data_IF_802319481490
#
_entry.id   IF_802319481490
#
_cell.length_a   1.000
_cell.length_b   1.000
_cell.length_c   1.000
_cell.angle_alpha   90.00
_cell.angle_beta   90.00
_cell.angle_gamma   90.00
#
_symmetry.space_group_name_H-M   'P 1'
#
loop_
_entity.id
_entity.type
_entity.pdbx_description
1 polymer ?
#
# COMPACT_ATOMS: atom_id res chain seq x y z
N UNK A 1 15.17 -16.17 -19.78
CA UNK A 1 15.25 -15.64 -17.69
C UNK A 1 14.11 -15.07 -17.39
N UNK A 2 13.48 -15.16 -16.52
CA UNK A 2 12.53 -14.67 -15.99
C UNK A 2 12.11 -13.89 -15.70
N UNK A 3 11.02 -12.73 -15.51
CA UNK A 3 10.84 -11.33 -15.44
C UNK A 3 9.81 -11.36 -14.26
N UNK A 4 9.90 -10.67 -13.27
CA UNK A 4 8.98 -10.13 -12.43
C UNK A 4 8.77 -8.58 -13.10
N UNK A 5 7.45 -8.58 -12.69
CA UNK A 5 7.30 -7.02 -13.15
C UNK A 5 6.32 -6.60 -11.81
N UNK A 6 6.98 -5.44 -10.84
CA UNK A 6 6.67 -5.30 -9.73
C UNK A 6 5.55 -4.29 -9.83
N UNK A 7 4.34 -3.90 -9.98
CA UNK A 7 3.73 -2.75 -9.83
C UNK A 7 2.83 -2.36 -8.39
N UNK A 8 2.79 -1.02 -8.56
CA UNK A 8 2.48 -0.35 -6.91
C UNK A 8 1.57 0.93 -7.51
N UNK A 9 1.22 2.07 -6.57
CA UNK A 9 -0.02 2.60 -6.95
C UNK A 9 0.46 4.21 -7.59
N UNK A 10 1.54 3.99 -7.85
CA UNK A 10 2.59 5.31 -8.75
C UNK A 10 2.10 4.45 -10.08
N UNK A 11 1.43 3.21 -10.44
CA UNK A 11 1.36 3.01 -11.58
C UNK A 11 -0.06 3.44 -12.02
N UNK A 12 -0.90 3.14 -11.19
CA UNK A 12 -2.82 3.92 -11.22
C UNK A 12 -2.49 5.46 -11.35
N UNK A 13 -1.34 5.86 -10.18
CA UNK A 13 -1.37 7.22 -10.77
C UNK A 13 -1.06 8.10 -11.82
N UNK A 14 0.07 7.03 -12.80
CA UNK A 14 0.52 7.18 -14.09
C UNK A 14 -0.64 7.29 -15.37
N UNK A 15 -2.17 7.11 -14.96
CA UNK A 15 -3.05 7.16 -15.40
C UNK A 15 -4.20 8.30 -14.81
N UNK A 16 -3.63 8.56 -13.97
CA UNK A 16 -4.37 10.07 -13.54
C UNK A 16 -5.51 9.49 -12.47
N UNK A 17 -5.59 8.00 -12.11
CA UNK A 17 -6.31 7.32 -10.97
C UNK A 17 -5.95 8.11 -9.27
N UNK A 18 -7.39 8.30 -9.14
CA UNK A 18 -7.10 9.03 -7.52
C UNK A 18 -6.97 7.98 -6.59
N UNK A 19 -5.77 7.62 -6.34
CA UNK A 19 -5.97 6.01 -5.87
C UNK A 19 -5.63 6.08 -5.09
N UNK A 20 -4.24 7.06 -4.48
CA UNK A 20 -3.88 7.53 -3.04
C UNK A 20 -4.88 7.32 -1.75
N UNK A 21 -3.89 7.77 -0.37
CA UNK A 21 -4.80 7.69 0.39
C UNK A 21 -5.28 8.85 0.98
N UNK A 22 -4.35 10.31 -0.06
CA UNK A 22 -4.73 11.41 0.49
C UNK A 22 -6.03 11.72 -0.30
N UNK A 23 -6.31 11.09 -1.80
CA UNK A 23 -7.43 11.47 -2.71
C UNK A 23 -8.59 10.84 -1.49
N UNK A 24 -8.51 9.77 -1.01
CA UNK A 24 -9.81 8.79 -0.08
C UNK A 24 -9.62 9.78 1.07
N UNK A 25 -8.67 10.15 1.69
CA UNK A 25 -9.33 10.88 2.74
C UNK A 25 -9.84 12.59 2.16
N UNK A 26 -9.44 12.69 1.08
CA UNK A 26 -9.97 14.41 0.81
C UNK A 26 -11.77 13.98 0.42
N UNK A 27 -11.59 12.41 -0.56
CA UNK A 27 -13.27 12.34 -0.70
C UNK A 27 -14.37 11.90 0.56
N UNK A 28 -13.56 11.24 1.36
CA UNK A 28 -14.10 10.81 2.78
C UNK A 28 -14.74 12.14 3.42
N UNK A 29 -13.65 13.14 3.75
CA UNK A 29 -14.15 14.60 4.23
C UNK A 29 -14.89 15.44 3.26
N UNK A 30 -14.79 14.96 2.23
CA UNK A 30 -15.81 16.36 1.34
C UNK A 30 -17.10 15.51 1.53
N UNK A 31 -17.44 14.35 1.60
CA UNK A 31 -18.51 13.59 1.27
C UNK A 31 -19.62 14.36 2.78
N UNK A 32 -18.47 13.96 3.97
CA UNK A 32 -19.08 13.91 4.70
C UNK A 32 -19.60 15.23 5.46
N UNK A 33 -19.32 16.20 4.89
CA UNK A 33 -19.64 17.72 4.66
C UNK A 33 -21.00 17.79 3.45
N UNK A 34 -20.24 17.18 2.82
CA UNK A 34 -21.89 17.38 1.68
C UNK A 34 -23.05 16.29 2.22
N UNK A 35 -23.20 15.43 2.41
CA UNK A 35 -23.90 14.35 3.16
C UNK A 35 -23.97 14.15 4.71
N UNK A 36 -24.12 15.14 5.65
CA UNK A 36 -23.74 15.00 7.14
C UNK A 36 -24.67 13.67 7.78
N UNK A 37 -24.37 13.07 8.81
CA UNK A 37 -24.37 12.05 9.64
C UNK A 37 -25.62 12.69 10.00
N UNK A 38 -25.61 13.89 10.80
CA UNK A 38 -26.98 14.67 11.88
C UNK A 38 -26.79 14.28 13.12
N UNK A 39 -25.76 13.47 13.54
CA UNK A 39 -25.84 12.63 14.74
C UNK A 39 -24.19 12.56 15.59
N UNK A 40 -24.40 12.43 16.69
CA UNK A 40 -22.54 11.76 17.45
C UNK A 40 -22.36 10.75 16.62
N UNK A 41 -21.25 10.76 16.64
CA UNK A 41 -19.82 9.43 16.48
C UNK A 41 -20.86 8.25 17.08
N UNK A 42 -20.64 7.13 16.49
CA UNK A 42 -20.94 5.78 16.47
C UNK A 42 -19.51 5.16 16.75
N UNK A 43 -18.94 4.95 17.60
CA UNK A 43 -17.55 4.82 17.10
C UNK A 43 -17.52 3.20 16.82
N UNK A 44 -18.41 2.38 16.55
CA UNK A 44 -18.39 1.25 15.56
C UNK A 44 -18.69 1.20 14.28
N UNK A 45 -18.91 2.43 13.89
CA UNK A 45 -19.60 2.40 12.25
C UNK A 45 -18.73 3.69 11.72
N UNK A 46 -18.31 4.93 12.56
CA UNK A 46 -18.18 5.95 11.25
C UNK A 46 -16.87 6.05 12.16
N UNK A 47 -15.71 6.70 11.40
CA UNK A 47 -14.79 7.57 11.08
C UNK A 47 -14.64 9.11 11.31
N UNK A 48 -16.02 9.44 11.17
CA UNK A 48 -16.19 10.97 10.76
C UNK A 48 -18.01 10.70 10.97
N UNK A 49 -17.73 11.82 12.71
CA UNK A 49 -19.45 12.13 12.11
C UNK A 49 -19.69 13.89 12.57
N UNK A 50 -20.47 14.39 11.58
CA UNK A 50 -21.01 16.05 11.43
C UNK A 50 -22.04 16.29 12.21
N UNK A 51 -22.13 16.92 13.36
CA UNK A 51 -23.23 17.43 13.84
C UNK A 51 -23.49 18.57 13.47
N UNK A 52 -24.71 18.61 12.67
CA UNK A 52 -24.75 20.35 12.41
C UNK A 52 -26.26 20.68 11.86
N UNK A 53 -26.85 21.86 12.52
CA UNK A 53 -28.12 21.74 12.41
C UNK A 53 -28.68 22.45 10.73
N UNK A 54 -28.87 21.82 9.54
CA UNK A 54 -29.63 22.28 8.55
C UNK A 54 -29.01 22.78 7.44
N UNK A 55 -27.87 23.29 7.47
CA UNK A 55 -26.96 23.19 6.03
C UNK A 55 -26.37 21.93 5.57
N UNK A 56 -26.36 22.26 4.04
CA UNK A 56 -25.66 21.42 3.30
C UNK A 56 -24.75 22.18 2.17
N UNK A 57 -23.07 21.45 1.83
CA UNK A 57 -22.59 22.28 1.56
C UNK A 57 -22.29 21.45 0.50
N UNK A 58 -22.31 21.30 -0.84
CA UNK A 58 -21.94 20.56 -2.07
C UNK A 58 -20.24 21.48 -2.13
N UNK A 59 -19.45 20.46 -1.46
CA UNK A 59 -17.84 21.05 -1.41
C UNK A 59 -16.86 19.69 -1.39
N UNK A 60 -16.35 20.21 -2.67
CA UNK A 60 -14.88 19.41 -2.28
C UNK A 60 -13.42 20.25 -1.85
N UNK A 61 -12.67 19.01 -1.11
CA UNK A 61 -11.44 19.84 -0.43
C UNK A 61 -10.19 19.20 -1.50
N UNK A 62 -9.29 20.24 -1.89
CA UNK A 62 -7.83 19.33 -2.46
C UNK A 62 -7.18 19.52 -1.48
N UNK A 63 -6.96 19.88 0.00
CA UNK A 63 -6.15 20.14 1.23
C UNK A 63 -6.87 19.58 2.52
N UNK A 64 -6.25 18.74 3.34
CA UNK A 64 -6.75 19.26 4.45
C UNK A 64 -6.75 20.60 5.46
N UNK A 65 -5.69 21.76 4.84
CA UNK A 65 -6.24 22.57 5.52
C UNK A 65 -7.21 23.22 4.88
N UNK A 66 -7.53 23.12 3.74
CA UNK A 66 -9.10 23.68 2.99
C UNK A 66 -9.93 23.16 4.04
N UNK A 67 -9.99 22.17 4.54
CA UNK A 67 -11.18 21.78 4.78
C UNK A 67 -11.51 21.89 6.63
N UNK A 68 -9.82 22.29 7.13
CA UNK A 68 -10.19 22.24 8.45
C UNK A 68 -9.87 24.13 8.43
N UNK A 69 -10.05 25.00 7.37
CA UNK A 69 -10.76 26.14 7.27
C UNK A 69 -11.69 26.74 7.14
N UNK A 70 -12.70 25.37 6.79
CA UNK A 70 -13.81 25.57 6.64
C UNK A 70 -14.72 25.11 7.22
N UNK A 71 -14.35 24.57 8.34
CA UNK A 71 -14.92 23.39 9.36
C UNK A 71 -14.88 24.80 10.79
N UNK A 72 -13.60 25.43 10.79
CA UNK A 72 -13.68 26.88 11.38
C UNK A 72 -14.49 27.68 11.11
N UNK A 73 -14.32 28.62 10.07
CA UNK A 73 -15.24 29.71 9.21
C UNK A 73 -16.48 28.99 9.43
N UNK A 74 -16.89 28.49 9.43
CA UNK A 74 -18.81 27.94 9.34
C UNK A 74 -18.52 27.44 11.20
N UNK A 75 -18.26 26.76 12.18
CA UNK A 75 -18.10 26.51 13.20
C UNK A 75 -18.85 25.47 13.34
N UNK A 76 -18.23 24.50 12.59
CA UNK A 76 -19.27 22.85 11.95
C UNK A 76 -18.92 22.28 13.45
N UNK A 77 -19.08 21.26 13.83
CA UNK A 77 -18.90 20.47 15.26
C UNK A 77 -18.26 18.95 14.64
N UNK A 78 -17.04 18.79 14.68
CA UNK A 78 -17.07 17.26 13.44
C UNK A 78 -16.33 16.76 14.72
N UNK A 79 -16.93 15.47 14.81
CA UNK A 79 -15.95 14.13 15.42
C UNK A 79 -15.73 13.16 14.69
N UNK A 80 -14.30 12.76 15.02
CA UNK A 80 -13.44 11.99 14.66
C UNK A 80 -13.29 10.18 15.37
N UNK A 81 -12.90 9.43 14.46
CA UNK A 81 -12.55 8.65 15.00
C UNK A 81 -11.26 8.77 15.37
N UNK A 82 -10.79 8.18 16.71
CA UNK A 82 -9.03 8.39 17.53
C UNK A 82 -8.42 7.90 16.25
N UNK A 83 -8.23 6.93 15.79
CA UNK A 83 -6.92 6.78 15.07
C UNK A 83 -6.96 7.38 13.69
N UNK A 84 -8.14 7.48 13.08
CA UNK A 84 -8.19 8.60 12.11
C UNK A 84 -8.07 9.73 12.11
N UNK A 85 -8.42 10.60 13.18
CA UNK A 85 -8.14 12.00 13.89
C UNK A 85 -6.16 11.88 13.08
N UNK A 86 -5.49 10.48 13.87
CA UNK A 86 -3.69 10.99 13.74
C UNK A 86 -3.81 10.84 12.11
N UNK A 87 -4.46 9.73 11.66
CA UNK A 87 -3.64 9.97 9.66
C UNK A 87 -4.14 10.94 9.15
N UNK A 88 -5.42 11.83 9.89
CA UNK A 88 -5.38 13.18 9.26
C UNK A 88 -4.31 14.23 9.58
N UNK A 89 -3.93 14.41 11.19
CA UNK A 89 -3.01 15.29 11.27
C UNK A 89 -1.21 15.04 10.85
N UNK A 90 -1.07 13.42 10.03
CA UNK A 90 0.11 13.48 9.29
C UNK A 90 -0.02 13.22 7.89
N UNK A 91 -1.62 13.18 7.22
CA UNK A 91 -1.26 13.59 6.00
C UNK A 91 -1.69 15.26 5.64
N UNK A 92 -2.12 15.97 6.60
CA UNK A 92 -1.56 17.43 6.56
C UNK A 92 -0.42 17.75 7.00
N UNK A 93 0.39 17.23 7.70
CA UNK A 93 1.65 17.53 8.15
C UNK A 93 2.54 17.58 6.54
N UNK A 94 2.48 16.17 6.41
CA UNK A 94 2.95 15.96 5.39
C UNK A 94 2.89 15.96 3.81
N UNK A 95 1.55 15.89 3.43
CA UNK A 95 0.50 16.01 2.38
C UNK A 95 0.54 14.21 1.72
N UNK A 96 0.82 13.45 2.83
CA UNK A 96 0.24 12.68 2.50
C UNK A 96 0.50 11.30 3.79
N UNK A 97 -0.07 10.50 3.81
CA UNK A 97 -0.10 8.94 4.93
C UNK A 97 0.36 7.57 4.81
N UNK A 98 0.86 6.99 5.37
CA UNK A 98 1.31 5.72 5.15
C UNK A 98 0.18 4.94 6.74
N UNK A 99 -0.93 5.03 6.53
CA UNK A 99 -1.84 4.75 7.48
C UNK A 99 -1.68 3.24 7.67
N UNK A 100 -1.23 2.46 7.36
CA UNK A 100 -0.46 0.74 7.72
C UNK A 100 0.72 0.87 9.00
N UNK A 101 1.77 2.03 8.06
CA UNK A 101 3.08 2.26 9.09
C UNK A 101 2.53 2.92 10.49
N UNK A 102 1.60 3.71 10.36
CA UNK A 102 1.23 4.78 11.20
C UNK A 102 0.41 3.79 12.51
N UNK A 103 -0.62 2.50 11.70
CA UNK A 103 -1.54 1.88 12.13
C UNK A 103 -0.26 1.20 13.26
N UNK A 104 1.05 0.81 12.91
CA UNK A 104 1.89 -0.59 13.48
C UNK A 104 2.25 0.60 14.36
N UNK A 105 2.78 1.82 14.55
CA UNK A 105 3.63 2.88 15.43
C UNK A 105 2.32 3.11 16.81
N UNK A 106 1.27 3.32 16.24
CA UNK A 106 0.49 2.90 17.33
C UNK A 106 0.40 1.88 18.19
N UNK A 107 0.00 0.84 17.64
CA UNK A 107 0.12 -0.96 18.14
C UNK A 107 1.30 -0.80 19.26
N UNK A 108 2.42 -0.42 18.88
CA UNK A 108 3.66 -0.16 19.45
C UNK A 108 3.82 0.84 20.84
N UNK A 109 3.39 2.01 20.45
CA UNK A 109 2.77 3.16 21.26
C UNK A 109 1.78 2.59 22.69
N UNK A 110 0.68 1.52 22.52
CA UNK A 110 0.16 1.12 23.56
C UNK A 110 0.73 0.02 24.08
N UNK A 111 1.44 -0.81 23.31
CA UNK A 111 2.13 -2.13 24.43
C UNK A 111 3.45 -1.19 24.76
N UNK A 112 4.10 -0.31 24.75
CA UNK A 112 5.17 0.08 25.41
C UNK A 112 4.61 1.03 26.96
N UNK A 113 3.36 1.87 26.52
CA UNK A 113 2.72 2.08 27.33
C UNK A 113 2.30 1.36 29.11
N UNK A 114 2.04 0.29 28.28
CA UNK A 114 1.76 -0.92 29.74
C UNK A 114 3.29 -1.46 30.53
N UNK A 115 4.30 -1.53 29.76
CA UNK A 115 5.10 -1.96 29.85
C UNK A 115 5.55 -0.91 30.88
N UNK A 116 5.97 -0.17 31.40
CA UNK A 116 5.73 1.15 32.15
C UNK A 116 4.85 1.37 33.65
N UNK A 117 4.23 0.73 33.32
CA UNK A 117 2.96 1.07 34.71
C UNK A 117 2.78 -0.63 35.07
N UNK A 118 3.42 -0.56 36.26
CA UNK A 118 3.53 -1.75 37.04
C UNK A 118 2.71 -1.66 37.88
N UNK A 119 1.20 -1.67 37.65
CA UNK A 119 -0.03 -2.12 39.23
C UNK A 119 -0.72 -2.97 38.66
N UNK A 120 -0.58 -4.18 39.54
CA UNK A 120 -1.42 -5.65 38.62
C UNK A 120 -1.63 -5.85 37.27
N UNK A 121 -0.78 -7.02 36.63
CA UNK A 121 -0.78 -7.36 35.47
C UNK A 121 -2.00 -7.93 34.94
N UNK A 122 -3.18 -7.96 35.22
CA UNK A 122 -4.40 -8.40 35.31
C UNK A 122 -5.03 -7.16 34.70
N UNK A 123 -4.96 -5.87 35.39
CA UNK A 123 -5.98 -4.69 34.67
C UNK A 123 -5.14 -3.77 33.81
N UNK A 124 -3.94 -3.90 33.92
CA UNK A 124 -2.97 -3.75 32.87
C UNK A 124 -3.68 -4.54 31.22
N UNK A 125 -3.68 -5.62 31.51
CA UNK A 125 -3.87 -6.89 30.16
C UNK A 125 -5.12 -6.08 29.95
N UNK A 126 -6.59 -6.17 30.51
CA UNK A 126 -8.06 -5.48 30.06
C UNK A 126 -7.53 -3.95 29.31
N UNK A 127 -6.97 -3.34 29.93
CA UNK A 127 -6.82 -1.92 29.89
C UNK A 127 -5.70 -1.96 27.99
N UNK A 128 -4.50 -2.72 27.52
CA UNK A 128 -4.51 -2.28 26.64
C UNK A 128 -5.27 -3.08 25.29
N UNK A 129 -5.70 -3.93 26.30
CA UNK A 129 -6.30 -5.26 24.76
C UNK A 129 -7.68 -4.36 24.33
N UNK A 130 -8.35 -3.61 25.31
CA UNK A 130 -9.66 -2.62 25.17
C UNK A 130 -8.69 -1.56 23.64
N UNK A 131 -7.58 -0.82 24.12
CA UNK A 131 -7.13 0.23 22.90
C UNK A 131 -6.48 -0.42 21.62
N UNK A 132 -6.34 -2.09 21.76
CA UNK A 132 -5.94 -2.70 20.73
C UNK A 132 -6.90 -2.89 19.94
N UNK A 133 -8.06 -3.16 21.03
CA UNK A 133 -9.07 -3.58 19.79
C UNK A 133 -10.12 -2.68 18.71
N UNK A 134 -9.89 -1.14 19.93
CA UNK A 134 -10.37 -0.50 19.14
C UNK A 134 -9.51 0.37 18.42
N UNK A 135 -8.24 0.13 18.14
CA UNK A 135 -7.46 0.45 16.66
C UNK A 135 -7.56 -0.53 16.02
N UNK A 136 -7.80 -1.68 16.19
CA UNK A 136 -8.12 -2.39 14.87
C UNK A 136 -9.25 -2.02 14.33
N UNK A 137 -10.53 -2.08 15.18
CA UNK A 137 -12.15 -1.56 14.41
C UNK A 137 -11.81 0.16 13.82
N UNK A 138 -10.70 0.94 14.28
CA UNK A 138 -10.40 1.87 13.45
C UNK A 138 -9.82 1.63 12.22
N UNK A 139 -8.91 0.42 12.12
CA UNK A 139 -8.19 -0.10 10.72
C UNK A 139 -9.35 -0.33 9.82
N UNK A 140 -10.57 -1.44 10.40
CA UNK A 140 -11.63 -2.20 9.64
C UNK A 140 -12.47 -1.06 9.10
N UNK A 141 -12.50 0.13 9.77
CA UNK A 141 -13.67 0.97 9.36
C UNK A 141 -13.28 2.08 7.90
N UNK A 142 -11.91 2.22 8.06
CA UNK A 142 -10.78 2.73 7.32
C UNK A 142 -10.76 1.80 6.23
N UNK A 143 -10.35 0.68 5.90
CA UNK A 143 -10.46 -0.16 4.92
C UNK A 143 -11.62 -0.67 4.41
N UNK A 144 -13.12 -0.73 5.14
CA UNK A 144 -14.03 -0.22 4.80
C UNK A 144 -14.89 1.09 3.66
N UNK A 145 -14.29 2.04 4.64
CA UNK A 145 -14.63 3.30 3.83
C UNK A 145 -13.67 3.20 2.15
N UNK A 146 -11.92 2.76 2.33
CA UNK A 146 -11.59 2.83 1.59
C UNK A 146 -11.82 2.24 -0.25
N UNK A 147 -12.71 0.98 0.85
CA UNK A 147 -13.18 0.02 -0.80
C UNK A 147 -14.06 0.69 -0.92
N UNK A 148 -15.17 1.33 -0.74
CA UNK A 148 -16.99 2.07 -0.76
C UNK A 148 -15.80 3.13 -1.95
N UNK A 149 -14.67 3.92 -1.59
CA UNK A 149 -14.15 4.83 -2.40
C UNK A 149 -13.64 4.32 -3.76
N UNK A 150 -12.79 3.28 -3.63
CA UNK A 150 -12.18 2.90 -5.02
C UNK A 150 -13.10 2.48 -5.51
N UNK A 151 -14.23 1.77 -4.92
CA UNK A 151 -15.11 1.09 -6.04
C UNK A 151 -16.17 2.52 -6.86
N UNK A 152 -16.47 3.11 -5.89
CA UNK A 152 -17.09 4.31 -6.91
C UNK A 152 -16.25 5.35 -7.74
N UNK A 153 -15.25 5.20 -7.58
CA UNK A 153 -13.97 5.87 -7.89
C UNK A 153 -13.25 5.44 -9.21
N UNK A 154 -13.19 3.75 -9.53
CA UNK A 154 -12.71 2.65 -10.21
C UNK A 154 -13.30 2.64 -11.48
N UNK A 155 -12.84 3.01 -12.73
CA UNK A 155 -13.06 2.20 -13.94
C UNK A 155 -11.88 2.33 -14.95
N UNK A 156 -11.36 1.10 -15.33
CA UNK A 156 -10.68 0.62 -16.20
C UNK A 156 -10.22 1.41 -17.08
N UNK A 157 -9.32 2.37 -17.35
CA UNK A 157 -8.99 3.38 -18.33
C UNK A 157 -8.95 2.50 -19.88
N UNK A 158 -9.28 3.90 -20.33
CA UNK A 158 -9.91 3.45 -21.78
C UNK A 158 -8.37 3.33 -22.83
N UNK A 159 -7.60 3.95 -22.48
CA UNK A 159 -6.31 4.03 -23.16
C UNK A 159 -5.31 3.48 -22.25
N UNK A 160 -3.96 3.09 -23.19
CA UNK A 160 -2.73 2.58 -22.47
C UNK A 160 -2.23 3.67 -22.82
N UNK A 161 -0.98 4.08 -21.63
CA UNK A 161 -0.08 5.02 -21.95
C UNK A 161 1.05 3.97 -22.96
N UNK A 162 1.64 5.11 -23.78
CA UNK A 162 2.31 4.25 -24.60
C UNK A 162 3.69 3.81 -24.10
N UNK A 163 4.33 5.04 -23.24
CA UNK A 163 5.86 4.49 -22.54
C UNK A 163 5.73 3.14 -21.83
N UNK A 164 4.38 3.31 -20.82
CA UNK A 164 4.32 1.97 -20.13
C UNK A 164 4.30 0.70 -20.93
N UNK A 165 3.14 0.58 -22.28
CA UNK A 165 3.11 -0.05 -22.95
C UNK A 165 4.28 -0.67 -23.58
N UNK A 166 5.21 0.53 -24.31
CA UNK A 166 6.64 0.08 -24.76
C UNK A 166 7.55 -0.60 -23.73
N UNK A 167 7.34 0.01 -22.33
CA UNK A 167 8.13 -0.58 -21.54
C UNK A 167 7.85 -2.14 -21.00
N UNK A 168 6.22 -2.69 -20.80
CA UNK A 168 5.42 -3.89 -20.81
C UNK A 168 6.17 -4.79 -21.73
N UNK A 169 5.93 -4.43 -23.22
CA UNK A 169 5.93 -5.21 -24.34
C UNK A 169 7.36 -5.53 -24.48
N UNK A 170 8.62 -4.94 -24.33
CA UNK A 170 10.02 -5.17 -23.92
C UNK A 170 10.31 -5.84 -22.88
N UNK A 171 9.80 -5.61 -21.98
CA UNK A 171 9.92 -6.99 -20.53
C UNK A 171 9.40 -8.53 -21.04
N UNK A 172 8.29 -8.48 -21.72
CA UNK A 172 7.47 -9.46 -22.37
C UNK A 172 8.55 -10.45 -23.32
N UNK A 173 8.63 -9.38 -24.43
CA UNK A 173 9.42 -9.89 -25.51
C UNK A 173 10.93 -10.09 -24.92
N UNK A 174 11.82 -9.51 -24.02
CA UNK A 174 12.70 -10.41 -23.43
C UNK A 174 12.72 -11.58 -22.56
N UNK A 175 11.54 -12.29 -22.02
CA UNK A 175 11.10 -12.96 -21.28
C UNK A 175 10.99 -14.29 -22.33
N UNK A 176 10.68 -14.15 -23.76
CA UNK A 176 10.56 -15.09 -25.05
C UNK A 176 11.87 -15.35 -25.79
N UNK A 177 12.83 -14.49 -25.84
CA UNK A 177 13.78 -14.93 -26.81
C UNK A 177 14.53 -15.88 -26.50
N UNK A 178 14.35 -17.30 -25.42
CA UNK A 178 15.31 -18.46 -25.23
C UNK A 178 14.62 -19.48 -25.60
N UNK A 179 13.73 -19.40 -26.25
CA UNK A 179 12.89 -20.39 -27.12
C UNK A 179 12.20 -21.97 -26.20
N UNK A 180 12.18 -21.81 -25.03
CA UNK A 180 11.00 -22.23 -24.13
C UNK A 180 9.64 -21.85 -23.76
N UNK A 181 8.77 -22.80 -23.64
CA UNK A 181 7.40 -22.24 -24.08
C UNK A 181 6.31 -21.80 -22.13
N UNK A 182 7.57 -22.17 -21.24
CA UNK A 182 6.78 -21.85 -19.84
C UNK A 182 6.87 -20.60 -19.65
N UNK A 183 5.67 -20.21 -18.71
CA UNK A 183 5.34 -18.90 -18.30
C UNK A 183 7.08 -18.05 -18.22
N UNK A 184 7.40 -16.82 -18.71
CA UNK A 184 7.99 -16.02 -18.07
C UNK A 184 8.28 -14.75 -17.76
N UNK A 185 6.95 -14.20 -17.65
CA UNK A 185 6.83 -13.22 -17.38
C UNK A 185 5.55 -12.74 -15.99
N UNK A 186 6.21 -12.62 -14.62
CA UNK A 186 4.90 -12.92 -13.16
C UNK A 186 4.68 -11.39 -13.00
N UNK A 187 3.43 -10.80 -13.32
CA UNK A 187 3.29 -9.67 -12.81
C UNK A 187 3.11 -9.84 -11.08
N UNK A 188 3.51 -9.10 -10.15
CA UNK A 188 3.54 -8.80 -8.89
C UNK A 188 2.47 -7.61 -8.97
N UNK A 189 0.92 -7.50 -8.60
CA UNK A 189 0.41 -6.36 -8.80
C UNK A 189 0.29 -6.00 -6.81
N UNK A 190 0.52 -4.96 -6.38
CA UNK A 190 0.50 -4.47 -5.08
C UNK A 190 -0.97 -3.62 -5.02
N UNK A 191 -1.57 -2.79 -6.39
CA UNK A 191 -2.75 -2.37 -6.63
C UNK A 191 -4.19 -2.73 -6.42
N UNK A 192 -5.07 -2.77 -5.87
CA UNK A 192 -6.54 -2.91 -5.82
C UNK A 192 -7.20 -3.05 -6.77
N UNK A 193 -6.54 -2.15 -8.08
CA UNK A 193 -7.33 -2.17 -9.32
C UNK A 193 -6.29 -3.32 -10.18
N UNK A 194 -7.40 -3.35 -11.62
CA UNK A 194 -6.87 -3.84 -12.27
C UNK A 194 -6.44 -3.50 -13.37
N UNK A 195 -5.41 -2.02 -13.29
CA UNK A 195 -5.32 -1.24 -14.60
C UNK A 195 -4.38 -1.63 -15.07
N UNK A 196 -3.33 -2.68 -14.79
CA UNK A 196 -2.59 -3.44 -15.60
C UNK A 196 -3.28 -4.52 -17.00
N UNK A 197 -4.56 -5.16 -16.51
CA UNK A 197 -5.25 -5.74 -17.34
C UNK A 197 -4.87 -4.82 -18.73
N UNK A 198 -5.05 -3.77 -19.35
CA UNK A 198 -5.59 -3.18 -20.13
C UNK A 198 -4.22 -3.19 -21.14
N UNK A 199 -2.86 -3.21 -20.68
CA UNK A 199 -1.69 -3.31 -21.27
C UNK A 199 -1.50 -4.62 -21.83
N UNK A 200 -2.66 -6.38 -21.21
CA UNK A 200 -2.20 -7.19 -21.21
C UNK A 200 -3.21 -7.88 -22.17
N UNK A 201 -4.11 -7.35 -22.81
CA UNK A 201 -5.45 -7.81 -23.74
C UNK A 201 -4.74 -8.08 -24.94
N UNK A 202 -3.57 -7.43 -25.30
CA UNK A 202 -3.52 -7.73 -26.68
C UNK A 202 -2.18 -8.85 -26.86
N UNK A 203 -2.04 -9.15 -25.85
CA UNK A 203 -0.82 -10.30 -25.51
C UNK A 203 -0.97 -11.83 -25.14
N UNK A 204 -0.66 -12.73 -25.93
CA UNK A 204 -1.12 -14.22 -25.32
C UNK A 204 -1.02 -14.38 -24.11
N UNK A 205 -2.25 -15.11 -23.09
CA UNK A 205 -2.69 -14.83 -21.71
C UNK A 205 -0.96 -16.08 -21.41
N UNK A 206 -0.86 -17.13 -21.93
CA UNK A 206 0.11 -18.12 -21.57
C UNK A 206 2.11 -17.09 -21.33
N UNK A 207 1.61 -16.00 -21.75
CA UNK A 207 2.82 -15.41 -21.60
C UNK A 207 3.32 -13.95 -20.43
N UNK A 208 2.15 -14.49 -19.81
CA UNK A 208 2.25 -13.50 -18.37
C UNK A 208 1.79 -14.72 -17.28
N UNK A 209 1.42 -14.03 -16.29
CA UNK A 209 1.13 -14.39 -15.20
C UNK A 209 0.72 -13.01 -13.90
N UNK A 210 -0.55 -12.81 -13.52
CA UNK A 210 -0.57 -12.10 -12.32
C UNK A 210 -1.08 -12.19 -11.30
N UNK A 211 -0.49 -11.94 -10.55
CA UNK A 211 -0.55 -11.96 -9.31
C UNK A 211 -0.76 -11.02 -8.03
N UNK A 212 -2.23 -10.47 -7.63
CA UNK A 212 -3.03 -9.46 -7.22
C UNK A 212 -2.26 -9.78 -5.71
N UNK A 213 -1.33 -9.73 -4.92
CA UNK A 213 -0.78 -10.14 -3.70
C UNK A 213 -1.65 -9.36 -2.42
N UNK A 214 -1.78 -8.13 -2.94
CA UNK A 214 -2.86 -7.21 -1.89
C UNK A 214 -3.96 -7.72 -2.11
N UNK A 215 -4.36 -8.67 -2.45
CA UNK A 215 -5.86 -8.64 -3.14
C UNK A 215 -6.53 -7.80 -4.24
N UNK A 216 -8.06 -7.74 -4.97
CA UNK A 216 -8.43 -6.92 -5.67
C UNK A 216 -9.82 -6.73 -5.31
N UNK A 217 -9.91 -5.60 -5.93
CA UNK A 217 -11.30 -4.47 -5.62
C UNK A 217 -12.35 -5.35 -6.28
N UNK A 218 -13.39 -5.64 -5.78
CA UNK A 218 -14.73 -6.58 -5.68
C UNK A 218 -14.68 -8.20 -5.76
N UNK A 219 -13.06 -8.71 -5.69
CA UNK A 219 -12.95 -10.11 -6.04
C UNK A 219 -13.20 -10.93 -4.40
N UNK A 220 -14.22 -11.25 -4.17
CA UNK A 220 -14.25 -12.18 -2.81
C UNK A 220 -13.37 -13.12 -2.38
N UNK A 221 -13.01 -13.87 -3.58
CA UNK A 221 -12.00 -15.00 -3.44
C UNK A 221 -10.89 -14.08 -2.89
N UNK A 222 -10.37 -13.11 -3.30
CA UNK A 222 -8.94 -12.63 -3.04
C UNK A 222 -9.17 -10.84 -2.76
N UNK A 223 -9.94 -10.79 -1.30
CA UNK A 223 -10.15 -9.48 -0.65
C UNK A 223 -9.16 -8.46 -0.66
N UNK A 224 -9.07 -6.92 -0.16
CA UNK A 224 -8.00 -6.67 0.11
C UNK A 224 -7.70 -6.75 1.11
N UNK A 225 -6.05 -7.07 0.80
CA UNK A 225 -5.63 -7.08 2.03
C UNK A 225 -4.97 -5.75 2.52
N UNK A 226 -4.56 -5.29 3.67
CA UNK A 226 -4.01 -3.96 4.31
C UNK A 226 -4.16 -4.17 5.63
N UNK A 227 -3.13 -3.48 5.89
CA UNK A 227 -2.61 -3.89 6.98
C UNK A 227 -0.77 -3.61 7.45
N UNK A 228 0.07 -4.06 8.40
CA UNK A 228 1.19 -4.22 8.21
C UNK A 228 1.84 -5.56 7.93
N UNK A 229 3.24 -5.56 7.73
CA UNK A 229 3.94 -6.58 7.08
C UNK A 229 5.50 -6.76 7.39
N UNK A 230 5.99 -5.63 8.60
CA UNK A 230 7.25 -5.90 8.97
C UNK A 230 7.46 -6.32 9.67
N UNK A 231 7.53 -7.68 10.21
CA UNK A 231 7.55 -8.63 10.99
C UNK A 231 9.07 -8.55 11.79
N UNK A 232 9.99 -7.69 11.38
CA UNK A 232 12.02 -8.11 11.20
C UNK A 232 12.08 -6.89 12.76
N UNK A 233 11.02 -6.22 13.22
CA UNK A 233 11.10 -5.08 14.29
C UNK A 233 11.35 -6.24 15.81
N UNK A 234 12.35 -5.85 16.06
CA UNK A 234 12.77 -6.47 18.08
C UNK A 234 11.10 -6.04 18.72
N UNK A 235 9.97 -5.17 18.47
CA UNK A 235 8.72 -5.32 19.01
C UNK A 235 8.10 -6.46 18.43
N UNK A 236 7.94 -7.00 17.17
CA UNK A 236 7.09 -8.23 16.97
C UNK A 236 7.48 -9.58 17.37
N UNK A 237 8.59 -9.62 18.06
CA UNK A 237 9.03 -11.04 18.90
C UNK A 237 8.30 -10.66 20.15
N UNK A 238 7.79 -9.47 20.66
CA UNK A 238 7.07 -9.78 21.74
C UNK A 238 5.66 -9.40 21.87
N UNK A 239 5.51 -8.99 20.41
CA UNK A 239 4.04 -9.15 20.44
C UNK A 239 3.57 -10.54 20.41
N UNK A 240 4.42 -11.63 19.39
CA UNK A 240 4.10 -12.99 19.33
C UNK A 240 4.04 -13.20 21.56
N UNK A 241 5.25 -13.18 21.77
CA UNK A 241 5.02 -13.64 23.23
C UNK A 241 3.73 -13.34 24.13
N UNK A 242 3.09 -12.33 23.44
CA UNK A 242 1.82 -12.08 24.30
C UNK A 242 0.72 -12.90 24.18
N UNK A 243 0.97 -13.51 23.68
CA UNK A 243 -0.09 -14.97 22.32
C UNK A 243 -1.76 -14.28 22.71
N UNK A 244 -1.82 -13.16 22.07
CA UNK A 244 -3.05 -12.30 22.23
C UNK A 244 -3.47 -12.08 20.33
N UNK A 245 -4.47 -12.23 19.89
CA UNK A 245 -4.91 -12.73 18.47
C UNK A 245 -4.96 -11.42 17.97
N UNK A 246 -5.16 -10.56 18.80
CA UNK A 246 -5.95 -9.27 18.56
C UNK A 246 -4.46 -8.13 17.97
N UNK A 247 -3.36 -8.96 18.60
CA UNK A 247 -1.83 -8.02 18.36
C UNK A 247 -1.56 -8.12 17.09
N UNK A 248 -2.11 -9.43 16.95
CA UNK A 248 -1.64 -9.94 14.74
C UNK A 248 -2.70 -9.56 14.16
N UNK A 249 -4.04 -9.50 14.19
CA UNK A 249 -5.25 -9.56 13.63
C UNK A 249 -4.87 -8.72 12.27
N UNK A 250 -4.03 -7.66 12.27
CA UNK A 250 -3.76 -6.87 11.13
C UNK A 250 -2.10 -6.91 10.57
N UNK A 251 -1.90 -8.11 10.43
CA UNK A 251 -0.65 -8.24 10.12
C UNK A 251 -0.86 -9.24 8.85
N UNK A 252 -0.16 -8.73 7.81
CA UNK A 252 -0.46 -8.84 6.29
C UNK A 252 -0.03 -10.68 6.08
N UNK A 253 1.04 -11.19 6.64
CA UNK A 253 1.20 -12.50 6.26
C UNK A 253 0.21 -13.59 6.98
N UNK A 254 -0.36 -13.61 7.86
CA UNK A 254 -1.53 -14.20 7.80
C UNK A 254 -2.59 -13.74 6.81
N UNK A 255 -2.68 -12.81 6.23
CA UNK A 255 -3.91 -12.69 5.20
C UNK A 255 -3.16 -13.10 3.79
N UNK A 256 -1.79 -13.41 3.68
CA UNK A 256 -0.97 -13.77 2.33
C UNK A 256 -1.48 -15.34 2.78
N UNK A 257 -1.14 -16.22 3.62
CA UNK A 257 -1.89 -17.66 4.07
C UNK A 257 -2.94 -17.89 3.69
N UNK A 258 -4.24 -17.02 3.70
CA UNK A 258 -5.39 -17.41 3.09
C UNK A 258 -5.35 -17.87 1.37
N UNK A 259 -4.59 -17.53 1.01
CA UNK A 259 -4.03 -17.80 -0.53
C UNK A 259 -3.54 -18.55 -0.98
N UNK A 260 -3.71 -18.54 -2.54
CA UNK A 260 -2.05 -19.10 -3.28
C UNK A 260 -1.03 -18.01 -3.73
N UNK A 261 -1.94 -16.70 -3.44
CA UNK A 261 -0.95 -16.08 -4.17
C UNK A 261 0.49 -15.72 -3.88
N UNK A 262 0.63 -15.73 -2.67
CA UNK A 262 2.10 -15.89 -1.68
C UNK A 262 2.53 -17.24 -2.29
N UNK A 263 1.91 -18.10 -1.85
CA UNK A 263 2.89 -19.40 -2.67
C UNK A 263 3.25 -19.65 -4.25
N UNK A 264 2.45 -18.88 -4.87
CA UNK A 264 2.80 -18.94 -6.86
C UNK A 264 3.87 -17.93 -6.59
N UNK A 265 4.18 -16.83 -6.01
CA UNK A 265 4.87 -16.27 -6.22
C UNK A 265 6.57 -16.97 -5.94
N UNK A 266 6.13 -17.72 -4.59
CA UNK A 266 7.37 -18.34 -4.82
C UNK A 266 7.86 -19.35 -5.14
N UNK A 267 6.99 -20.27 -5.90
CA UNK A 267 7.12 -21.29 -6.93
C UNK A 267 7.74 -20.65 -8.46
N UNK A 268 7.90 -19.19 -8.27
CA UNK A 268 8.00 -18.56 -9.68
C UNK A 268 9.55 -17.82 -9.26
N UNK A 269 10.18 -17.79 -7.96
CA UNK A 269 10.86 -17.17 -7.87
C UNK A 269 12.05 -18.49 -7.48
N UNK A 270 11.37 -19.55 -7.31
CA UNK A 270 12.66 -20.86 -6.76
C UNK A 270 12.73 -21.23 -8.74
N UNK A 271 12.21 -21.20 -9.43
CA UNK A 271 12.16 -21.85 -11.12
C UNK A 271 13.24 -21.92 -11.56
N UNK A 272 13.49 -20.38 -12.02
CA UNK A 272 14.72 -19.88 -12.59
C UNK A 272 15.08 -18.51 -12.16
N UNK A 273 16.46 -18.65 -12.57
CA UNK A 273 17.07 -17.13 -12.82
C UNK A 273 15.79 -15.96 -13.46
N UNK A 274 15.84 -14.53 -12.74
CA UNK A 274 14.98 -13.98 -12.87
C UNK A 274 15.32 -12.26 -12.72
N UNK A 275 15.05 -11.61 -13.95
CA UNK A 275 15.15 -10.13 -13.60
C UNK A 275 13.97 -9.28 -12.38
N UNK A 276 14.06 -8.60 -11.75
CA UNK A 276 12.97 -7.43 -11.60
C UNK A 276 13.08 -6.18 -12.34
N UNK A 277 11.92 -5.83 -12.55
CA UNK A 277 11.50 -4.76 -13.54
C UNK A 277 10.17 -4.03 -12.12
N UNK A 278 10.67 -2.67 -11.17
CA UNK A 278 10.06 -1.75 -10.75
C UNK A 278 9.27 -0.87 -11.25
N UNK A 279 8.02 -0.57 -11.02
CA UNK A 279 7.14 -0.04 -11.71
C UNK A 279 5.87 0.95 -10.72
N UNK A 280 6.45 1.97 -10.41
CA UNK A 280 4.97 3.11 -9.71
C UNK A 280 4.64 2.08 -7.83
N UNK A 281 5.89 1.65 -7.61
CA UNK A 281 5.70 0.60 -6.72
C UNK A 281 6.75 1.66 -5.60
N UNK A 282 6.24 2.10 -4.37
CA UNK A 282 7.03 3.34 -3.24
C UNK A 282 8.45 2.57 -2.80
N UNK A 283 8.38 0.80 -3.19
CA UNK A 283 9.04 0.09 -2.02
C UNK A 283 9.19 0.71 -0.49
N UNK A 284 7.87 1.14 0.32
CA UNK A 284 7.43 1.36 2.02
C UNK A 284 8.05 0.19 2.43
N UNK A 285 8.42 0.73 3.91
CA UNK A 285 8.82 -0.87 4.80
C UNK A 285 7.35 -1.75 5.09
N UNK A 286 6.63 -1.21 4.26
CA UNK A 286 5.19 -2.00 4.99
C UNK A 286 4.98 -3.40 4.79
N UNK A 287 5.17 -3.81 3.58
CA UNK A 287 5.54 -4.84 2.89
C UNK A 287 7.11 -5.84 2.92
N UNK A 288 8.04 -5.43 3.79
CA UNK A 288 9.49 -5.65 4.22
C UNK A 288 10.07 -7.10 4.14
N UNK A 289 9.20 -8.14 4.64
CA UNK A 289 9.36 -9.49 5.02
C UNK A 289 9.09 -10.02 3.31
N UNK A 290 8.31 -9.82 2.37
CA UNK A 290 8.02 -10.21 1.24
C UNK A 290 8.78 -9.57 -0.16
N UNK A 291 9.35 -8.36 0.25
CA UNK A 291 10.62 -7.77 -0.60
C UNK A 291 12.04 -8.44 -0.34
N UNK A 292 11.87 -8.65 1.09
CA UNK A 292 13.07 -9.32 1.36
C UNK A 292 13.55 -10.38 0.59
N UNK A 293 12.33 -11.44 0.42
CA UNK A 293 12.15 -12.51 0.00
C UNK A 293 12.29 -12.40 -1.31
N UNK A 294 11.95 -11.07 -2.12
CA UNK A 294 12.17 -11.00 -3.62
C UNK A 294 13.97 -10.98 -4.01
N UNK A 295 14.46 -9.65 -3.05
CA UNK A 295 15.38 -9.00 -3.41
C UNK A 295 16.89 -9.82 -2.69
N UNK A 296 16.51 -10.49 -2.05
CA UNK A 296 17.52 -11.36 -0.97
C UNK A 296 17.58 -12.94 -1.85
N UNK A 297 16.95 -13.09 -3.01
CA UNK A 297 16.95 -14.42 -3.36
C UNK A 297 17.74 -14.87 -3.57
N UNK A 298 18.58 -15.55 -4.17
CA UNK A 298 19.58 -16.53 -4.75
C UNK A 298 19.69 -16.25 -6.77
N UNK A 299 18.42 -16.91 -7.07
CA UNK A 299 18.44 -16.67 -8.18
C UNK A 299 17.95 -15.35 -8.81
N UNK A 300 18.02 -14.09 -7.91
CA UNK A 300 17.77 -12.75 -8.37
C UNK A 300 18.93 -12.59 -9.95
N UNK A 301 18.88 -11.76 -10.36
CA UNK A 301 19.59 -11.29 -11.11
C UNK A 301 20.11 -9.79 -11.89
N UNK A 302 19.44 -8.99 -11.57
CA UNK A 302 19.20 -7.39 -11.57
C UNK A 302 17.92 -7.12 -11.17
N UNK A 303 17.91 -5.57 -10.44
CA UNK A 303 16.23 -4.81 -10.20
C UNK A 303 17.22 -3.58 -11.11
N UNK A 304 15.69 -3.57 -12.19
CA UNK A 304 15.52 -2.12 -12.75
C UNK A 304 14.44 -1.65 -12.42
N UNK A 305 15.11 -0.32 -11.62
CA UNK A 305 14.03 0.51 -11.57
C UNK A 305 13.44 1.79 -12.81
N UNK A 306 11.69 1.49 -13.20
CA UNK A 306 11.28 2.54 -13.75
C UNK A 306 10.50 3.74 -12.88
N UNK A 307 11.63 4.73 -12.73
CA UNK A 307 11.77 5.94 -12.11
C UNK A 307 10.48 6.93 -12.37
N UNK A 308 9.78 7.70 -11.53
CA UNK A 308 9.18 8.79 -11.40
C UNK A 308 9.71 10.18 -11.62
N UNK A 309 8.96 10.92 -12.77
CA UNK A 309 9.87 12.38 -12.76
C UNK A 309 8.81 13.13 -12.02
N UNK A 310 9.15 13.65 -11.36
CA UNK A 310 9.20 14.69 -10.00
C UNK A 310 8.56 15.84 -10.72
N UNK A 311 9.30 16.55 -11.82
CA UNK A 311 9.94 17.90 -12.63
C UNK A 311 10.67 17.13 -13.51
N UNK A 312 11.08 18.15 -14.45
CA UNK A 312 11.85 18.15 -15.85
C UNK A 312 13.16 17.21 -15.33
N UNK A 313 13.84 17.83 -14.08
CA UNK A 313 15.06 17.63 -13.67
C UNK A 313 15.66 16.81 -12.36
N UNK A 314 14.17 16.41 -11.68
CA UNK A 314 14.50 15.70 -10.55
C UNK A 314 13.40 14.42 -10.72
N UNK A 315 13.63 13.74 -10.00
CA UNK A 315 13.29 12.14 -10.14
C UNK A 315 13.12 11.45 -8.67
N UNK A 316 12.56 10.32 -8.57
CA UNK A 316 12.28 9.47 -7.26
C UNK A 316 13.49 8.48 -7.53
N UNK A 317 14.35 8.08 -8.44
CA UNK A 317 15.30 7.23 -8.28
C UNK A 317 16.25 6.86 -7.37
N UNK A 318 16.81 7.83 -6.74
CA UNK A 318 17.55 7.88 -5.88
C UNK A 318 16.80 7.77 -3.88
N UNK A 319 15.61 7.93 -3.91
CA UNK A 319 15.25 7.93 -3.25
C UNK A 319 14.56 6.30 -3.10
N UNK A 320 13.86 5.72 -4.17
CA UNK A 320 13.56 4.12 -4.41
C UNK A 320 14.64 3.55 -4.31
N UNK A 321 15.71 3.96 -4.90
CA UNK A 321 17.11 2.92 -3.81
C UNK A 321 17.33 3.22 -2.64
N UNK A 322 17.17 3.90 -1.62
CA UNK A 322 17.51 3.98 -0.80
C UNK A 322 16.30 3.41 0.10
N UNK A 323 14.89 3.28 -0.18
CA UNK A 323 13.59 2.19 -0.01
C UNK A 323 14.33 0.93 0.17
N UNK A 324 14.13 0.64 -1.32
CA UNK A 324 15.08 -1.22 -2.00
C UNK A 324 16.35 -1.37 -0.98
N UNK A 325 17.02 -0.51 -0.24
CA UNK A 325 18.39 -0.54 0.47
C UNK A 325 17.59 -1.45 1.96
N UNK A 326 16.87 -0.82 2.12
CA UNK A 326 16.36 -1.53 3.71
C UNK A 326 16.10 -2.65 3.63
N UNK A 327 15.72 -3.40 2.19
CA UNK A 327 15.19 -4.92 1.74
C UNK A 327 16.50 -5.65 2.01
N UNK A 328 17.36 -5.20 1.84
CA UNK A 328 19.01 -6.27 2.01
C UNK A 328 19.65 -5.98 3.71
N UNK A 329 19.74 -7.08 4.11
CA UNK A 329 20.88 -7.51 5.08
C UNK A 329 21.85 -6.71 5.02
N UNK A 330 22.41 -6.13 6.45
CA UNK A 330 23.90 -5.68 6.86
C UNK A 330 25.15 -6.59 5.75
N UNK A 331 25.25 -7.92 5.45
CA UNK A 331 25.83 -9.01 4.85
C UNK A 331 25.29 -8.66 3.60
N UNK A 332 24.74 -8.43 2.98
CA UNK A 332 23.90 -8.28 1.65
C UNK A 332 24.31 -7.13 1.09
N UNK A 333 24.45 -6.02 1.56
CA UNK A 333 24.47 -4.92 1.08
C UNK A 333 25.71 -4.76 -0.07
N UNK A 334 26.16 -5.64 -0.52
CA UNK A 334 27.18 -5.76 -1.73
C UNK A 334 26.33 -6.44 -2.63
N UNK A 335 25.53 -6.99 -2.23
CA UNK A 335 24.94 -7.55 -3.35
C UNK A 335 23.50 -6.81 -3.95
N UNK A 336 22.80 -5.70 -3.25
CA UNK A 336 22.34 -5.08 -3.61
C UNK A 336 22.95 -3.76 -4.58
N UNK A 337 24.43 -3.37 -4.04
CA UNK A 337 24.69 -2.53 -4.89
C UNK A 337 25.08 -3.32 -6.52
N UNK A 338 25.34 -4.45 -6.47
CA UNK A 338 26.04 -5.02 -7.51
C UNK A 338 24.48 -5.48 -8.69
N UNK A 339 23.12 -5.76 -7.43
CA UNK A 339 22.37 -6.14 -8.61
C UNK A 339 21.09 -5.05 -9.45
N UNK A 340 21.26 -3.96 -8.26
CA UNK A 340 20.49 -2.54 -8.92
C UNK A 340 21.14 -1.90 -9.96
N UNK A 341 20.75 -1.65 -11.19
CA UNK A 341 20.96 -1.14 -12.16
C UNK A 341 21.59 0.64 -12.54
N UNK A 342 22.61 0.55 -12.45
CA UNK A 342 22.61 1.91 -12.46
C UNK A 342 21.59 3.33 -13.07
N UNK A 343 21.49 4.25 -12.76
CA UNK A 343 20.76 4.88 -13.21
C UNK A 343 21.15 4.93 -14.75
N UNK A 344 21.68 5.14 -15.50
CA UNK A 344 21.84 5.48 -16.91
C UNK A 344 20.78 3.96 -17.82
N UNK A 345 20.68 2.96 -16.83
CA UNK A 345 20.28 1.45 -17.01
C UNK A 345 19.10 1.56 -16.55
N UNK A 346 18.61 2.88 -16.36
CA UNK A 346 16.93 3.11 -15.79
C UNK A 346 16.15 3.69 -16.90
N UNK A 347 15.02 3.65 -16.60
CA UNK A 347 13.72 4.34 -17.32
C UNK A 347 13.26 5.28 -16.52
N UNK A 348 12.54 6.57 -16.59
CA UNK A 348 11.53 7.10 -16.09
C UNK A 348 10.21 6.15 -16.71
N UNK A 349 8.95 5.89 -15.66
CA UNK A 349 8.05 5.21 -16.21
C UNK A 349 7.04 5.73 -16.89
N UNK A 350 7.23 7.17 -16.83
CA UNK A 350 6.03 7.83 -17.83
C UNK A 350 7.06 9.44 -18.24
N UNK A 351 6.82 10.13 -18.84
CA UNK A 351 7.64 10.95 -19.40
C UNK A 351 7.18 12.45 -18.44
N UNK A 352 8.00 13.37 -18.14
CA UNK A 352 7.36 14.68 -16.99
C UNK A 352 6.18 14.93 -18.31
N UNK A 353 5.01 15.45 -17.82
CA UNK A 353 3.75 16.28 -18.65
C UNK A 353 3.97 17.48 -17.85
#
# INVERSE_FOLDING_TARGET
MNQLIIIGNGFDLAHGLKTSYKDFILDLLSSEVSNPKRREIDKEKDLIAINNDGYYFEKSFDTINQYNDFIERYGINVQYDNFFKKTLEQCETNNWVNIEKLYYIKLQEILRGGINDIFTFYDFHQSYLNEVTDLNKSLDLIKSELHKYLNSIYSIPDECNSEIKSHIENIIKLSHKSGSPKEKTHILNFNYTSTIDIYLKSHDPNLYYINNIHGQLNDKENPIIFGYGDETNDMYSKIEDFDENELTRNMKSFHYLMRENYQTLFEFLEKDKFDVNIMGHSCGISDRVLFNSIFQHEQLNKIRIYYHMKDEKNNDFFEKTQNISRYFDMSLKHRMRTKILPFKKCHPLTSYK
#
